data_IF_634812235170
#
_entry.id   IF_634812235170
#
_cell.length_a   1.000
_cell.length_b   1.000
_cell.length_c   1.000
_cell.angle_alpha   90.00
_cell.angle_beta   90.00
_cell.angle_gamma   90.00
#
_symmetry.space_group_name_H-M   'P 1'
#
loop_
_entity.id
_entity.type
_entity.pdbx_description
1 polymer ?
#
# COMPACT_ATOMS: atom_id res chain seq x y z
N UNK A 1 -50.40 -0.21 -15.54
CA UNK A 1 -49.46 -0.05 -17.04
C UNK A 1 -48.58 1.06 -16.49
N UNK A 2 -49.19 2.22 -17.47
CA UNK A 2 -48.31 3.21 -17.19
C UNK A 2 -47.29 3.96 -15.80
N UNK A 3 -47.39 3.54 -14.86
CA UNK A 3 -47.09 3.63 -13.42
C UNK A 3 -46.13 2.76 -13.23
N UNK A 4 -46.56 1.64 -13.72
CA UNK A 4 -45.20 0.15 -13.46
C UNK A 4 -44.17 0.66 -14.48
N UNK A 5 -44.23 1.32 -15.31
CA UNK A 5 -42.99 1.37 -16.44
C UNK A 5 -41.96 2.75 -16.01
N UNK A 6 -42.62 3.97 -15.46
CA UNK A 6 -41.86 4.97 -14.47
C UNK A 6 -41.23 4.08 -13.33
N UNK A 7 -41.88 3.01 -12.08
CA UNK A 7 -40.88 2.74 -11.52
C UNK A 7 -39.86 1.67 -11.76
N UNK A 8 -39.93 1.00 -13.28
CA UNK A 8 -38.91 0.30 -13.83
C UNK A 8 -37.91 1.17 -14.48
N UNK A 9 -38.23 2.65 -14.59
CA UNK A 9 -37.08 3.10 -15.79
C UNK A 9 -36.23 4.06 -14.37
N UNK A 10 -36.84 4.33 -13.06
CA UNK A 10 -36.38 5.11 -11.99
C UNK A 10 -35.75 4.01 -11.24
N UNK A 11 -36.03 2.56 -11.31
CA UNK A 11 -35.11 1.49 -10.82
C UNK A 11 -33.51 1.36 -11.86
N UNK A 12 -33.64 1.51 -13.03
CA UNK A 12 -32.41 1.52 -13.92
C UNK A 12 -31.69 2.64 -13.55
N UNK A 13 -31.70 3.86 -13.33
CA UNK A 13 -31.22 4.80 -13.47
C UNK A 13 -30.20 4.94 -11.62
N UNK A 14 -30.64 4.41 -10.87
CA UNK A 14 -29.89 3.98 -9.48
C UNK A 14 -28.45 2.98 -9.62
N UNK A 15 -28.71 2.17 -10.83
CA UNK A 15 -27.90 1.21 -10.57
C UNK A 15 -26.39 1.48 -11.44
N UNK A 16 -26.21 3.13 -12.18
CA UNK A 16 -25.25 3.39 -13.07
C UNK A 16 -24.17 4.22 -11.59
N UNK A 17 -24.19 4.54 -10.78
CA UNK A 17 -23.25 5.61 -10.10
C UNK A 17 -22.49 4.52 -9.05
N UNK A 18 -21.68 3.39 -9.39
CA UNK A 18 -21.17 2.58 -8.48
C UNK A 18 -19.91 2.51 -8.34
N UNK A 19 -19.23 2.29 -10.08
CA UNK A 19 -18.27 2.66 -10.51
C UNK A 19 -17.06 3.70 -10.88
N UNK A 20 -17.52 4.99 -10.29
CA UNK A 20 -16.62 5.73 -10.06
C UNK A 20 -14.81 6.00 -9.68
N UNK A 21 -14.89 5.21 -8.47
CA UNK A 21 -13.93 5.42 -7.17
C UNK A 21 -12.37 4.45 -7.33
N UNK A 22 -12.60 3.94 -8.80
CA UNK A 22 -11.25 2.97 -9.23
C UNK A 22 -9.92 3.90 -10.46
N UNK A 23 -11.20 4.83 -10.93
CA UNK A 23 -10.86 5.48 -11.67
C UNK A 23 -9.30 6.33 -12.12
N UNK A 24 -9.11 7.18 -10.90
CA UNK A 24 -8.43 8.02 -11.00
C UNK A 24 -6.84 7.89 -10.84
N UNK A 25 -6.81 6.35 -9.80
CA UNK A 25 -4.34 6.27 -10.04
C UNK A 25 -4.96 5.52 -11.99
N UNK A 26 -5.32 4.48 -12.25
CA UNK A 26 -5.71 3.83 -13.15
C UNK A 26 -5.52 4.97 -14.80
N UNK A 27 -6.37 6.13 -14.06
CA UNK A 27 -6.67 7.32 -15.66
C UNK A 27 -4.98 7.75 -15.59
N UNK A 28 -4.10 8.02 -14.20
CA UNK A 28 -3.25 8.91 -13.93
C UNK A 28 -1.77 8.12 -14.26
N UNK A 29 -1.93 6.73 -14.34
CA UNK A 29 -1.11 5.87 -15.00
C UNK A 29 -1.33 5.65 -16.34
N UNK A 30 -2.55 5.69 -16.92
CA UNK A 30 -2.56 5.87 -18.22
C UNK A 30 -2.37 6.77 -19.24
N UNK A 31 -2.72 8.24 -18.31
CA UNK A 31 -1.82 9.53 -19.19
C UNK A 31 -0.68 9.78 -19.47
N UNK A 32 0.04 8.40 -18.53
CA UNK A 32 1.82 8.97 -18.59
C UNK A 32 2.00 7.20 -19.25
N UNK A 33 1.21 6.68 -19.50
CA UNK A 33 2.04 5.33 -20.08
C UNK A 33 2.37 6.03 -21.40
N UNK A 34 2.41 7.02 -22.13
CA UNK A 34 2.91 7.12 -23.75
C UNK A 34 4.66 8.08 -23.69
N UNK A 35 4.64 8.32 -22.33
CA UNK A 35 5.95 9.19 -22.13
C UNK A 35 6.99 8.69 -20.79
N UNK A 36 6.30 7.16 -20.23
CA UNK A 36 6.86 6.67 -19.07
C UNK A 36 6.71 4.89 -19.74
N UNK A 37 8.00 4.31 -18.76
CA UNK A 37 7.56 2.77 -18.71
C UNK A 37 6.66 3.00 -17.64
N UNK A 38 5.62 2.04 -17.52
CA UNK A 38 4.79 1.91 -16.72
C UNK A 38 4.05 0.73 -16.18
N UNK A 39 3.91 -0.10 -14.74
CA UNK A 39 3.95 -1.75 -14.56
C UNK A 39 2.52 -1.43 -13.60
N UNK A 40 2.08 -2.82 -14.02
CA UNK A 40 0.73 -2.67 -13.30
C UNK A 40 0.50 -3.73 -12.57
N UNK A 41 0.49 -4.46 -11.54
CA UNK A 41 0.63 -5.16 -10.57
C UNK A 41 -0.60 -5.30 -9.99
N UNK A 42 -1.93 -6.39 -10.05
CA UNK A 42 -2.90 -6.36 -9.30
C UNK A 42 -3.27 -7.54 -8.85
N UNK A 43 -3.27 -7.44 -7.76
CA UNK A 43 -3.10 -8.97 -6.84
C UNK A 43 -5.04 -8.90 -6.07
N UNK A 44 -5.67 -9.34 -6.50
CA UNK A 44 -6.90 -9.80 -5.70
C UNK A 44 -7.07 -10.47 -4.39
N UNK A 45 -8.21 -10.95 -3.69
CA UNK A 45 -7.83 -11.61 -2.54
C UNK A 45 -7.49 -13.20 -3.17
N UNK A 46 -8.29 -13.72 -4.24
CA UNK A 46 -7.86 -15.06 -4.07
C UNK A 46 -6.52 -15.73 -4.43
N UNK A 47 -5.81 -14.91 -4.85
CA UNK A 47 -3.96 -15.51 -5.73
C UNK A 47 -3.41 -14.70 -4.16
N UNK A 48 -3.53 -13.97 -3.11
CA UNK A 48 -3.06 -13.38 -2.17
C UNK A 48 -3.85 -14.40 -0.94
N UNK A 49 -4.86 -15.74 -1.10
CA UNK A 49 -5.29 -16.17 -0.28
C UNK A 49 -4.23 -17.66 -0.63
N UNK A 50 -4.43 -18.15 -1.95
CA UNK A 50 -3.14 -19.31 -2.50
C UNK A 50 -1.82 -18.94 -2.16
N UNK A 51 -0.80 -17.70 -1.57
CA UNK A 51 0.04 -17.49 -1.68
C UNK A 51 0.61 -17.84 0.26
N UNK A 52 -0.98 -17.28 1.14
CA UNK A 52 -1.15 -17.44 2.24
C UNK A 52 -0.97 -18.51 2.49
N UNK A 53 -1.55 -19.62 1.87
CA UNK A 53 -1.72 -21.18 2.05
C UNK A 53 -0.30 -21.86 1.53
N UNK A 54 0.08 -21.89 0.86
CA UNK A 54 1.79 -21.94 0.05
C UNK A 54 2.94 -22.02 0.97
N UNK A 55 2.64 -20.77 1.71
CA UNK A 55 3.70 -20.68 3.14
C UNK A 55 3.62 -21.34 4.48
N UNK A 56 4.64 -22.27 4.46
CA UNK A 56 4.24 -22.93 5.76
C UNK A 56 4.66 -22.57 7.16
N UNK A 57 3.31 -23.04 7.50
CA UNK A 57 3.05 -22.67 9.04
C UNK A 57 4.02 -22.31 9.92
N UNK A 58 5.28 -22.90 9.71
CA UNK A 58 6.46 -22.14 11.11
C UNK A 58 7.46 -21.17 10.35
N UNK A 59 7.04 -20.77 8.81
CA UNK A 59 7.27 -19.72 8.75
C UNK A 59 6.32 -18.74 9.62
N UNK A 60 4.98 -18.23 9.77
CA UNK A 60 4.12 -17.53 10.66
C UNK A 60 4.35 -17.65 11.78
N UNK A 61 5.13 -18.40 12.35
CA UNK A 61 5.66 -18.40 13.97
C UNK A 61 6.09 -17.04 14.68
N UNK A 62 5.69 -16.57 15.84
CA UNK A 62 6.09 -15.50 16.33
C UNK A 62 5.11 -14.10 15.79
N UNK A 63 6.01 -13.52 15.46
CA UNK A 63 5.45 -11.95 14.89
C UNK A 63 5.05 -12.19 13.81
N UNK A 64 5.03 -13.30 12.97
CA UNK A 64 4.40 -13.25 11.85
C UNK A 64 2.96 -13.17 11.30
N UNK A 65 2.63 -14.78 12.71
CA UNK A 65 0.87 -14.76 12.88
C UNK A 65 0.33 -13.72 12.82
N UNK A 66 0.75 -12.57 13.31
CA UNK A 66 -0.46 -11.60 13.35
C UNK A 66 -0.42 -10.90 12.01
N UNK A 67 1.01 -10.91 11.72
CA UNK A 67 1.13 -9.93 9.68
C UNK A 67 0.10 -10.83 9.25
N UNK A 68 -0.56 -11.97 9.40
CA UNK A 68 -1.20 -13.25 8.25
C UNK A 68 -2.54 -12.81 8.43
N UNK A 69 -3.24 -12.27 9.83
CA UNK A 69 -4.35 -11.92 10.17
C UNK A 69 -4.30 -10.80 9.66
N UNK A 70 -3.44 -9.41 9.53
CA UNK A 70 -3.74 -8.66 8.91
C UNK A 70 -3.60 -8.70 6.86
N UNK A 71 -3.17 -9.45 6.94
CA UNK A 71 -2.81 -10.06 5.25
C UNK A 71 -4.29 -10.41 4.59
N UNK A 72 -4.98 -10.58 5.83
CA UNK A 72 -5.89 -11.56 5.65
C UNK A 72 -7.08 -10.36 5.14
N UNK A 73 -7.22 -9.16 6.17
CA UNK A 73 -7.96 -8.04 6.00
C UNK A 73 -7.76 -7.39 4.76
N UNK A 74 -6.65 -7.77 3.94
CA UNK A 74 -6.62 -7.50 2.83
C UNK A 74 -6.83 -8.17 1.51
N UNK A 75 -7.85 -7.12 0.87
CA UNK A 75 -8.91 -7.56 -0.02
C UNK A 75 -8.44 -7.55 -1.41
N UNK A 76 -7.72 -6.62 -1.80
CA UNK A 76 -6.80 -6.45 -2.76
C UNK A 76 -5.36 -5.42 -2.82
N UNK A 77 -4.50 -5.52 -3.88
CA UNK A 77 -3.23 -4.74 -3.48
C UNK A 77 -3.21 -4.24 -5.23
N UNK A 78 -3.18 -2.97 -5.31
CA UNK A 78 -3.00 -2.73 -7.05
C UNK A 78 -1.10 -1.88 -6.74
N UNK A 79 -0.20 -1.81 -7.78
CA UNK A 79 0.89 -1.52 -7.80
C UNK A 79 1.01 -0.80 -8.89
N UNK A 80 0.98 0.43 -9.24
CA UNK A 80 1.33 0.87 -10.64
C UNK A 80 2.37 1.23 -10.42
N UNK A 81 3.75 1.48 -10.88
CA UNK A 81 4.94 2.00 -11.16
C UNK A 81 5.16 3.20 -12.65
N UNK A 82 5.62 4.07 -12.32
CA UNK A 82 5.79 5.12 -13.54
C UNK A 82 7.35 5.23 -13.54
N UNK A 83 7.91 4.98 -14.12
CA UNK A 83 9.53 5.03 -14.58
C UNK A 83 9.69 6.29 -15.91
N UNK A 84 9.93 7.59 -15.53
CA UNK A 84 10.53 8.46 -16.81
C UNK A 84 11.12 8.46 -17.21
N UNK A 85 10.98 7.91 -18.94
CA UNK A 85 12.42 7.35 -19.43
C UNK A 85 13.44 8.45 -20.04
N UNK A 86 13.22 9.99 -19.55
CA UNK A 86 14.02 11.15 -19.24
C UNK A 86 15.29 11.08 -17.85
N UNK A 87 14.75 10.41 -16.83
CA UNK A 87 14.89 10.76 -15.14
C UNK A 87 14.47 11.74 -14.78
N UNK A 88 13.61 12.68 -15.90
CA UNK A 88 13.10 13.87 -14.72
C UNK A 88 11.58 13.26 -14.14
N UNK A 89 11.14 13.58 -12.80
CA UNK A 89 10.21 13.56 -12.11
C UNK A 89 9.14 14.01 -12.72
N UNK A 90 8.30 12.77 -12.36
CA UNK A 90 6.42 13.07 -12.41
C UNK A 90 5.93 14.74 -12.39
N UNK A 91 5.70 15.25 -13.13
CA UNK A 91 5.59 16.64 -12.49
C UNK A 91 4.36 17.14 -11.67
N UNK A 92 4.80 17.92 -11.07
CA UNK A 92 4.51 18.61 -9.56
C UNK A 92 2.91 18.44 -9.51
N UNK A 93 2.75 19.24 -11.07
CA UNK A 93 1.04 19.64 -11.22
C UNK A 93 0.42 18.49 -11.07
N UNK A 94 1.10 17.50 -11.98
CA UNK A 94 0.17 16.52 -12.84
C UNK A 94 -0.23 15.74 -10.88
N UNK A 95 0.70 15.29 -10.61
CA UNK A 95 0.35 15.14 -8.90
C UNK A 95 0.03 15.58 -8.42
N UNK A 96 0.08 16.98 -8.00
CA UNK A 96 -1.23 17.70 -7.34
C UNK A 96 -2.31 17.37 -7.90
N UNK A 97 -2.80 17.51 -9.02
CA UNK A 97 -4.13 16.88 -9.51
C UNK A 97 -4.86 15.76 -9.28
N UNK A 98 -4.02 14.49 -9.42
CA UNK A 98 -4.41 13.44 -8.84
C UNK A 98 -4.47 13.42 -7.31
N UNK A 99 -3.70 13.96 -6.44
CA UNK A 99 -4.05 14.02 -4.88
C UNK A 99 -5.04 14.88 -4.92
N UNK A 100 -5.54 16.18 -5.60
CA UNK A 100 -6.76 16.76 -5.36
C UNK A 100 -8.13 16.14 -6.21
N UNK A 101 -7.75 15.23 -7.34
CA UNK A 101 -8.74 14.03 -7.69
C UNK A 101 -9.05 12.99 -6.17
N UNK A 102 -8.35 12.46 -5.98
CA UNK A 102 -8.35 11.60 -4.84
C UNK A 102 -9.51 11.86 -3.24
N UNK A 103 -8.56 13.54 -3.12
CA UNK A 103 -9.58 14.25 -2.40
C UNK A 103 -11.15 14.02 -2.48
N UNK A 104 -11.19 14.24 -3.37
CA UNK A 104 -12.68 15.24 -3.96
C UNK A 104 -13.47 14.28 -4.61
N UNK A 105 -12.98 13.68 -5.38
CA UNK A 105 -13.76 12.61 -6.05
C UNK A 105 -13.61 11.16 -5.14
N UNK A 106 -12.64 10.62 -4.61
CA UNK A 106 -11.87 9.27 -3.87
C UNK A 106 -12.33 9.66 -2.75
N UNK A 107 -12.68 10.92 -2.35
CA UNK A 107 -13.04 10.93 -0.80
C UNK A 107 -11.96 10.32 0.35
N UNK A 108 -11.03 10.53 -0.41
CA UNK A 108 -9.93 10.10 0.75
C UNK A 108 -9.15 11.07 1.80
N UNK A 109 -8.67 11.07 2.99
CA UNK A 109 -8.55 11.77 3.81
C UNK A 109 -6.76 11.40 3.58
N UNK A 110 -6.07 12.47 3.96
CA UNK A 110 -4.42 12.62 4.56
C UNK A 110 -4.29 11.96 6.09
N UNK A 111 -3.77 10.57 5.82
CA UNK A 111 -3.08 9.97 7.26
C UNK A 111 -1.92 10.38 7.92
N UNK A 112 -0.66 9.97 6.64
CA UNK A 112 0.65 10.62 6.78
C UNK A 112 1.49 10.99 5.56
N UNK A 113 2.39 11.92 6.06
CA UNK A 113 2.96 12.41 4.93
C UNK A 113 4.09 12.74 5.48
N UNK A 114 5.17 12.09 4.56
CA UNK A 114 6.59 12.27 5.08
C UNK A 114 7.56 13.01 3.56
N UNK A 115 8.43 13.45 4.20
CA UNK A 115 9.32 14.30 3.25
C UNK A 115 10.45 14.60 3.29
N UNK A 116 11.45 14.01 2.78
CA UNK A 116 12.71 13.40 2.67
C UNK A 116 13.67 14.33 1.59
N UNK A 117 14.66 14.54 1.49
CA UNK A 117 15.49 15.26 0.51
C UNK A 117 15.16 14.68 -1.09
N UNK A 118 15.95 13.59 -1.03
CA UNK A 118 15.33 12.69 -1.90
C UNK A 118 14.28 11.71 -2.60
N UNK A 119 12.87 12.13 -1.62
CA UNK A 119 11.79 11.05 -2.01
C UNK A 119 10.53 12.18 -0.84
N UNK A 120 9.27 11.68 -1.84
CA UNK A 120 7.95 12.40 -0.99
C UNK A 120 6.61 10.97 -0.69
N UNK A 121 6.76 10.56 0.58
CA UNK A 121 5.83 9.64 0.66
C UNK A 121 4.49 10.26 1.54
N UNK A 122 3.29 9.79 1.08
CA UNK A 122 2.25 10.31 1.20
C UNK A 122 0.81 8.83 1.44
N UNK A 123 0.48 9.05 2.67
CA UNK A 123 -0.63 7.97 2.95
C UNK A 123 -1.86 8.31 2.81
N UNK A 124 -2.67 7.68 2.37
CA UNK A 124 -3.63 8.85 2.07
C UNK A 124 -4.94 7.30 2.41
N UNK A 125 -6.36 7.29 3.34
CA UNK A 125 -7.15 6.93 3.54
C UNK A 125 -8.68 7.08 3.22
N UNK A 126 -9.52 6.27 3.00
CA UNK A 126 -11.01 6.38 2.66
C UNK A 126 -11.63 5.44 3.56
N UNK A 127 -11.89 5.76 4.78
CA UNK A 127 -13.42 4.98 5.65
C UNK A 127 -14.65 5.31 5.46
N UNK A 128 -15.38 4.14 5.27
CA UNK A 128 -16.63 4.33 5.44
C UNK A 128 -17.64 4.42 6.48
N UNK A 129 -16.67 4.16 7.87
CA UNK A 129 -17.29 4.45 9.13
C UNK A 129 -16.01 4.63 9.93
N UNK A 130 -16.55 5.27 10.90
CA UNK A 130 -15.32 6.10 11.89
C UNK A 130 -14.04 4.62 12.16
N UNK A 131 -14.64 3.40 12.36
CA UNK A 131 -13.44 2.29 12.87
C UNK A 131 -12.95 1.53 11.51
N UNK A 132 -13.40 2.10 10.18
CA UNK A 132 -13.00 1.15 9.39
C UNK A 132 -12.69 1.59 8.29
N UNK A 133 -11.44 1.42 7.48
CA UNK A 133 -10.72 1.39 6.67
C UNK A 133 -10.85 0.71 5.71
N UNK A 134 -11.38 1.41 4.30
CA UNK A 134 -11.82 0.42 3.04
C UNK A 134 -11.04 0.57 2.36
N UNK A 135 -10.25 1.61 1.88
CA UNK A 135 -8.75 1.74 0.67
C UNK A 135 -7.64 2.48 1.79
N UNK A 136 -6.77 1.84 1.88
CA UNK A 136 -5.35 2.57 1.74
C UNK A 136 -4.87 3.33 0.24
N UNK A 137 -4.04 4.51 0.07
CA UNK A 137 -3.35 4.72 -1.11
C UNK A 137 -1.89 5.22 -0.04
N UNK A 138 -0.98 4.56 -0.91
CA UNK A 138 0.42 5.12 -0.82
C UNK A 138 0.66 5.61 -1.82
N UNK A 139 1.16 7.09 -2.43
CA UNK A 139 1.89 7.40 -2.61
C UNK A 139 3.47 7.67 -2.47
N UNK A 140 4.24 7.58 -3.77
CA UNK A 140 5.88 7.20 -3.44
C UNK A 140 6.15 8.14 -4.63
N UNK A 141 6.92 9.44 -4.34
CA UNK A 141 7.36 10.19 -5.45
C UNK A 141 8.82 10.50 -5.40
N UNK A 142 9.97 9.47 -5.84
CA UNK A 142 11.50 9.62 -5.79
C UNK A 142 11.83 10.80 -7.50
N UNK A 143 12.90 10.69 -6.84
CA UNK A 143 13.63 11.29 -8.87
C UNK A 143 13.57 9.90 -9.79
N UNK A 144 12.94 10.99 -11.23
CA UNK A 144 12.35 9.77 -11.84
C UNK A 144 11.61 8.87 -11.54
N UNK A 145 11.05 8.44 -11.23
CA UNK A 145 10.16 7.31 -10.13
C UNK A 145 9.30 8.01 -9.33
N UNK A 146 7.89 7.28 -9.63
CA UNK A 146 6.48 7.36 -8.55
C UNK A 146 5.81 5.77 -8.83
N UNK A 147 6.03 5.27 -7.39
CA UNK A 147 5.45 4.52 -6.77
C UNK A 147 4.09 4.96 -6.36
N UNK A 148 2.99 3.85 -7.17
CA UNK A 148 1.57 4.18 -6.31
C UNK A 148 1.21 2.99 -5.88
N UNK A 149 0.38 3.19 -4.46
CA UNK A 149 0.21 1.52 -4.22
C UNK A 149 -1.20 1.76 -3.47
N UNK A 150 -2.40 0.82 -4.29
CA UNK A 150 -3.46 1.00 -3.45
C UNK A 150 -4.36 -0.63 -2.96
N UNK A 151 -5.12 0.00 -2.04
CA UNK A 151 -4.97 -1.02 -1.14
C UNK A 151 -6.04 -1.11 -0.62
N UNK A 152 -7.20 -2.46 -1.01
CA UNK A 152 -8.54 -2.71 -0.61
C UNK A 152 -8.74 -3.04 0.90
N UNK A 153 -8.90 -2.93 1.89
CA UNK A 153 -9.08 -3.67 3.24
C UNK A 153 -10.29 -3.59 4.01
N UNK A 154 -10.29 -4.36 5.04
CA UNK A 154 -10.91 -4.29 6.06
C UNK A 154 -10.06 -3.40 7.28
N UNK A 155 -9.31 -3.17 7.39
CA UNK A 155 -8.36 -3.21 8.28
C UNK A 155 -8.93 -1.97 9.34
N UNK A 156 -9.07 -2.06 10.71
CA UNK A 156 -9.68 -0.71 11.28
C UNK A 156 -8.39 0.09 11.55
N UNK A 157 -8.72 1.19 12.40
CA UNK A 157 -7.57 2.38 13.03
C UNK A 157 -6.85 1.79 14.20
N UNK A 158 -7.36 0.76 14.57
CA UNK A 158 -6.38 0.03 15.96
C UNK A 158 -5.71 -1.14 14.94
N UNK A 159 -6.15 -1.61 14.07
CA UNK A 159 -5.03 -2.34 13.40
C UNK A 159 -3.89 -1.44 13.04
N UNK A 160 -4.01 -0.25 12.02
CA UNK A 160 -3.36 0.70 11.39
C UNK A 160 -2.17 0.94 13.07
N UNK A 161 -2.59 1.23 13.72
CA UNK A 161 -1.97 1.56 15.30
C UNK A 161 -1.03 0.78 15.49
N UNK A 162 -1.58 -0.82 15.36
CA UNK A 162 -0.40 -1.66 16.03
C UNK A 162 0.28 -2.15 14.58
N UNK A 163 0.35 -1.87 13.53
CA UNK A 163 0.99 -2.08 12.48
C UNK A 163 2.08 -0.57 12.55
N UNK A 164 2.00 0.29 12.41
CA UNK A 164 2.63 1.83 12.89
C UNK A 164 3.72 1.35 14.33
N UNK A 165 3.05 0.94 15.25
CA UNK A 165 3.89 0.54 16.46
C UNK A 165 5.12 -0.52 16.34
N UNK A 166 4.24 -1.39 15.65
CA UNK A 166 5.09 -2.99 15.35
C UNK A 166 6.61 -2.37 14.16
N UNK A 167 6.27 -1.50 13.43
CA UNK A 167 7.38 -1.06 12.18
C UNK A 167 8.13 -0.22 13.48
N UNK A 168 7.92 0.61 14.19
CA UNK A 168 8.69 1.90 14.78
C UNK A 168 9.22 0.59 15.75
N UNK A 169 8.87 -0.59 16.06
CA UNK A 169 9.72 -1.09 17.61
C UNK A 169 11.06 -1.96 16.54
N UNK A 170 10.39 -2.44 15.55
CA UNK A 170 11.19 -3.25 14.41
C UNK A 170 13.11 -2.21 14.31
N UNK A 171 12.32 -0.99 13.93
CA UNK A 171 12.94 0.19 13.53
C UNK A 171 14.40 0.56 14.82
N UNK A 172 13.51 0.20 16.03
CA UNK A 172 14.19 0.23 17.41
C UNK A 172 14.99 -0.45 17.77
N UNK A 173 15.01 -1.97 17.25
CA UNK A 173 16.04 -2.72 17.33
C UNK A 173 16.85 -3.20 16.73
N UNK A 174 16.82 -2.79 15.60
CA UNK A 174 17.92 -2.89 14.70
C UNK A 174 18.84 -1.46 14.82
N UNK A 175 18.35 -0.25 15.83
CA UNK A 175 19.54 0.53 15.93
C UNK A 175 20.07 0.31 17.28
N UNK A 176 20.30 -0.44 17.94
CA UNK A 176 20.67 -1.76 19.25
C UNK A 176 22.32 -1.76 19.07
N UNK A 177 23.04 -1.20 19.28
CA UNK A 177 24.74 -1.79 18.75
C UNK A 177 25.02 -2.66 19.08
N UNK A 178 25.16 -3.95 18.42
CA UNK A 178 25.71 -5.44 18.84
C UNK A 178 26.95 -4.66 19.68
N UNK A 179 27.01 -5.00 20.81
CA UNK A 179 27.74 -5.10 22.01
C UNK A 179 28.92 -6.53 21.82
N UNK A 180 30.19 -6.36 21.44
CA UNK A 180 31.09 -7.05 21.00
C UNK A 180 31.23 -7.65 22.64
N UNK A 181 30.99 -8.92 22.52
CA UNK A 181 31.28 -10.07 23.48
C UNK A 181 32.89 -10.52 22.96
N UNK A 182 33.07 -10.02 23.56
CA UNK A 182 35.35 -10.38 23.54
C UNK A 182 35.21 -11.19 24.72
N UNK A 183 35.35 -12.48 25.20
CA UNK A 183 35.38 -12.90 26.13
C UNK A 183 35.09 -14.52 26.16
N UNK A 184 35.90 -15.55 25.54
CA UNK A 184 36.54 -16.86 25.90
C UNK A 184 36.18 -17.93 25.47
N UNK A 185 37.13 -19.12 24.93
CA UNK A 185 38.22 -19.46 25.31
C UNK A 185 39.47 -20.28 24.30
N UNK A 186 40.51 -20.11 25.07
CA UNK A 186 41.61 -20.39 24.27
C UNK A 186 41.51 -22.22 23.95
N UNK A 187 42.21 -22.50 22.34
CA UNK A 187 43.05 -23.58 22.47
C UNK A 187 44.17 -23.64 21.55
N UNK A 188 45.38 -24.04 22.65
CA UNK A 188 46.38 -24.50 21.89
C UNK A 188 46.53 -25.52 20.72
N UNK A 189 47.54 -25.30 19.98
CA UNK A 189 48.11 -26.85 19.62
C UNK A 189 49.27 -26.77 19.40
N UNK A 190 50.32 -27.45 20.35
CA UNK A 190 52.19 -28.02 19.97
C UNK A 190 52.03 -27.87 18.35
N UNK A 191 53.59 -27.55 18.00
CA UNK A 191 54.75 -27.81 17.05
C UNK A 191 56.05 -27.74 17.69
N UNK A 192 56.33 -28.60 18.01
CA UNK A 192 57.79 -29.13 17.34
C UNK A 192 58.37 -28.49 16.54
N UNK A 193 59.78 -28.10 17.26
CA UNK A 193 61.42 -28.09 16.91
C UNK A 193 62.05 -27.83 17.63
#
# INVERSE_FOLDING_TARGET
>A
MKRVLVLSALACMMAISASAQRKQLRQFTNEHCSVAETHRIGLSFLPLRIVSWFIPGSAWEGDARELKLLVKKVKSVKLWTIEMDNGEAVSRESVAKLKQDLYTEGKFESLMEIRHEDGHVQLLSNAKTDDRIDNLVVLIQEEGEMVMVHLKTKLTMDDLSRIANKINQRVKDEEKPVAKDKDVAATEPKTSL
#
